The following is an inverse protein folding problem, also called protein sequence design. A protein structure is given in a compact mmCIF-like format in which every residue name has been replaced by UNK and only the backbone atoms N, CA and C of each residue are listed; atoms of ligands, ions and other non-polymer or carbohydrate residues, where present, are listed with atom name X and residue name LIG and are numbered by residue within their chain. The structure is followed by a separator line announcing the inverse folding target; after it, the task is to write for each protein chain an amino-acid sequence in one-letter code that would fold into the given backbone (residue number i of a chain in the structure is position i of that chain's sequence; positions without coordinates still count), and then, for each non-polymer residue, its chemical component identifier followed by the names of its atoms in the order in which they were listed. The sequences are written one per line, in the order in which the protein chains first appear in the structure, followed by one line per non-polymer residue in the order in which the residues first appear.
data_IF_185637032978
#
_entry.id   IF_185637032978
#
_cell.length_a   1.000
_cell.length_b   1.000
_cell.length_c   1.000
_cell.angle_alpha   90.00
_cell.angle_beta   90.00
_cell.angle_gamma   90.00
#
_symmetry.space_group_name_H-M   'P 1'
#
loop_
_entity.id
_entity.type
_entity.pdbx_description
1 polymer ?
#
# COMPACT_ATOMS: atom_id res chain seq x y z
N UNK A 1 -16.98 7.86 2.13
CA UNK A 1 -16.00 6.94 1.23
C UNK A 1 -16.19 6.15 0.47
N UNK A 2 -15.98 6.37 -1.08
CA UNK A 2 -16.21 5.35 -1.76
C UNK A 2 -15.91 4.12 -1.56
N UNK A 3 -16.32 2.82 -1.83
CA UNK A 3 -15.98 1.53 -1.87
C UNK A 3 -16.35 1.08 -3.23
N UNK A 4 -14.82 0.47 -4.12
CA UNK A 4 -15.24 -0.41 -4.58
C UNK A 4 -15.05 -2.13 -4.44
N UNK A 5 -15.47 -3.14 -4.83
CA UNK A 5 -15.35 -4.52 -4.89
C UNK A 5 -14.83 -5.08 -5.99
N UNK A 6 -13.68 -5.80 -5.67
CA UNK A 6 -12.95 -6.72 -6.66
C UNK A 6 -13.71 -7.83 -6.33
N UNK A 7 -14.29 -8.91 -7.62
CA UNK A 7 -14.13 -10.44 -7.39
C UNK A 7 -13.34 -11.13 -7.65
N UNK A 8 -12.67 -11.86 -7.15
CA UNK A 8 -11.39 -12.97 -7.32
C UNK A 8 -11.87 -14.45 -6.97
N UNK A 9 -11.88 -15.49 -8.14
CA UNK A 9 -12.45 -16.61 -8.24
C UNK A 9 -12.00 -17.57 -7.15
N UNK A 10 -12.80 -18.58 -6.46
CA UNK A 10 -12.15 -18.89 -5.20
C UNK A 10 -10.86 -19.73 -5.93
N UNK A 11 -11.02 -20.44 -6.55
CA UNK A 11 -9.73 -21.37 -7.03
C UNK A 11 -8.81 -20.46 -7.53
N UNK A 12 -8.30 -19.78 -8.23
CA UNK A 12 -7.51 -18.82 -8.10
C UNK A 12 -6.92 -18.52 -7.20
N UNK A 13 -7.75 -18.16 -5.81
CA UNK A 13 -7.08 -18.28 -4.64
C UNK A 13 -6.34 -19.41 -3.85
N UNK A 14 -7.11 -20.46 -4.00
CA UNK A 14 -6.75 -21.54 -3.96
C UNK A 14 -5.79 -21.95 -4.15
N UNK A 15 -5.31 -22.11 -5.42
CA UNK A 15 -4.22 -22.33 -6.44
C UNK A 15 -2.90 -21.50 -6.26
N UNK A 16 -2.69 -19.85 -5.58
CA UNK A 16 -2.14 -19.14 -5.24
C UNK A 16 -1.61 -19.38 -3.64
N UNK A 17 -3.03 -20.26 -2.98
CA UNK A 17 -2.62 -20.57 -1.21
C UNK A 17 -2.41 -19.47 -0.61
N UNK A 18 -3.46 -18.00 -0.93
CA UNK A 18 -3.47 -17.18 -0.08
C UNK A 18 -4.76 -17.19 0.12
N UNK A 19 -4.70 -16.44 1.81
CA UNK A 19 -6.32 -15.64 2.30
C UNK A 19 -6.15 -14.45 1.38
N UNK A 20 -7.97 -13.87 1.49
CA UNK A 20 -7.86 -12.95 1.27
C UNK A 20 -7.41 -11.69 1.98
N UNK A 21 -6.62 -11.56 2.96
CA UNK A 21 -5.95 -10.44 3.78
C UNK A 21 -4.33 -10.90 3.32
N UNK A 22 -4.41 -11.98 3.05
CA UNK A 22 -2.94 -11.86 2.82
C UNK A 22 -2.75 -11.54 0.64
N UNK A 23 -4.08 -11.35 -0.16
CA UNK A 23 -4.25 -11.12 -1.03
C UNK A 23 -4.08 -9.53 -1.37
N UNK A 24 -4.61 -8.88 0.22
CA UNK A 24 -4.72 -7.55 0.06
C UNK A 24 -3.10 -6.62 0.66
N UNK A 25 -2.33 -7.78 1.42
CA UNK A 25 -1.11 -7.70 1.60
C UNK A 25 -0.07 -7.78 0.30
N UNK A 26 0.14 -8.52 -0.38
CA UNK A 26 0.21 -9.08 -1.85
C UNK A 26 0.16 -6.96 -2.49
N UNK A 27 -0.98 -7.43 -2.68
CA UNK A 27 -1.69 -5.81 -3.78
C UNK A 27 -1.03 -4.58 -2.94
N UNK A 28 -1.16 -4.36 -1.56
CA UNK A 28 -0.25 -3.17 -0.91
C UNK A 28 0.81 -3.24 -1.61
N UNK A 29 1.78 -3.92 -0.94
CA UNK A 29 3.53 -4.27 -1.35
C UNK A 29 3.48 -3.81 -2.52
N UNK A 30 2.75 -4.82 -3.90
CA UNK A 30 3.05 -4.35 -5.29
C UNK A 30 2.85 -3.29 -5.76
N UNK A 31 1.43 -2.26 -5.20
CA UNK A 31 1.28 -0.88 -5.67
C UNK A 31 2.78 0.24 -4.85
N UNK A 32 3.15 -0.57 -3.57
CA UNK A 32 4.00 0.47 -2.92
C UNK A 32 5.67 0.53 -4.15
N UNK A 33 5.73 -0.90 -4.21
CA UNK A 33 7.18 -1.00 -5.15
C UNK A 33 6.97 -0.74 -6.34
N UNK A 34 6.10 -0.33 -6.45
CA UNK A 34 5.37 0.17 -8.38
C UNK A 34 5.50 1.81 -7.95
N UNK A 35 5.40 2.31 -6.68
CA UNK A 35 5.52 3.95 -6.21
C UNK A 35 4.22 4.45 -6.88
N UNK A 36 2.79 3.60 -6.97
CA UNK A 36 1.50 3.62 -6.90
C UNK A 36 0.94 4.37 -5.97
N UNK A 37 1.57 3.84 -5.05
CA UNK A 37 0.94 3.89 -3.32
C UNK A 37 2.06 4.72 -3.21
N UNK A 38 1.40 5.79 -1.65
CA UNK A 38 2.53 6.14 -0.43
C UNK A 38 2.33 4.73 0.76
N UNK A 39 3.26 4.86 1.24
CA UNK A 39 3.44 3.86 2.27
C UNK A 39 2.38 4.15 3.39
N UNK A 40 1.89 5.21 3.38
CA UNK A 40 0.34 5.58 4.10
C UNK A 40 -0.79 4.88 3.12
N UNK A 41 -1.00 4.94 2.36
CA UNK A 41 -2.31 4.65 1.11
C UNK A 41 -1.83 2.64 1.29
N UNK A 42 -0.97 2.55 1.35
CA UNK A 42 0.07 0.89 1.10
C UNK A 42 -0.37 -0.16 2.62
N UNK A 43 -0.13 0.76 3.24
CA UNK A 43 -0.46 0.41 5.03
C UNK A 43 -1.75 0.18 5.16
N UNK A 44 -2.94 1.03 4.81
CA UNK A 44 -4.00 1.60 4.97
C UNK A 44 -4.88 -0.06 3.83
N UNK A 45 -4.55 0.26 2.86
CA UNK A 45 -5.12 -1.05 1.89
C UNK A 45 -4.76 -2.35 2.68
N UNK A 46 -3.44 -2.75 3.13
CA UNK A 46 -3.24 -3.96 3.62
C UNK A 46 -3.86 -4.24 5.34
N UNK A 47 -4.36 -3.41 5.70
CA UNK A 47 -5.52 -3.49 7.12
C UNK A 47 -4.23 -3.41 8.01
N UNK A 48 -2.91 -2.94 8.50
CA UNK A 48 -2.32 -3.16 9.39
C UNK A 48 -1.40 -1.95 9.48
N UNK A 49 -0.79 -1.70 10.69
CA UNK A 49 0.20 -0.76 11.67
C UNK A 49 1.03 -0.35 10.31
N UNK A 50 1.72 0.67 10.82
CA UNK A 50 2.99 1.11 9.59
C UNK A 50 4.09 0.16 10.29
N UNK A 51 3.89 0.15 11.32
CA UNK A 51 5.34 -0.66 11.99
C UNK A 51 5.57 -2.18 11.17
N UNK A 52 3.98 -2.63 11.43
CA UNK A 52 3.82 -4.18 10.13
C UNK A 52 4.21 -4.37 9.03
N UNK A 53 3.76 -3.63 8.47
CA UNK A 53 3.83 -3.08 6.94
C UNK A 53 5.41 -3.05 6.80
N UNK A 54 6.62 -2.07 7.28
CA UNK A 54 7.59 -2.00 7.32
C UNK A 54 8.58 -3.35 7.62
N UNK A 55 7.70 -3.84 8.68
CA UNK A 55 8.58 -5.56 9.07
C UNK A 55 8.39 -6.40 7.88
N UNK A 56 6.72 -6.59 7.14
CA UNK A 56 6.61 -7.40 6.46
C UNK A 56 7.58 -7.08 5.10
N UNK A 57 8.05 -5.40 4.67
CA UNK A 57 9.02 -5.16 3.27
C UNK A 57 10.48 -5.72 3.75
N UNK A 58 10.59 -5.24 5.08
CA UNK A 58 11.97 -6.21 6.07
C UNK A 58 11.71 -7.80 5.19
N UNK A 59 10.56 -8.25 5.89
CA UNK A 59 11.08 -9.77 5.93
C UNK A 59 11.09 -10.58 4.03
N UNK A 60 10.73 -9.56 3.25
CA UNK A 60 10.91 -10.03 2.15
C UNK A 60 12.02 -9.56 1.20
N UNK A 61 13.04 -8.70 1.92
CA UNK A 61 14.33 -8.51 1.42
C UNK A 61 13.99 -7.67 0.27
N UNK A 62 12.89 -7.13 0.12
CA UNK A 62 12.60 -5.35 -0.67
C UNK A 62 13.29 -4.31 0.06
N UNK A 63 14.32 -3.87 -0.78
CA UNK A 63 14.61 -2.74 0.14
C UNK A 63 13.80 -1.76 0.39
N UNK A 64 13.70 -1.69 1.74
CA UNK A 64 12.53 -0.58 2.18
C UNK A 64 14.08 0.57 2.04
N UNK A 65 13.42 0.92 0.51
CA UNK A 65 13.71 1.83 0.35
C UNK A 65 13.09 3.27 0.87
N UNK A 66 13.90 3.13 2.01
CA UNK A 66 14.27 4.81 3.52
C UNK A 66 14.69 5.57 2.85
N UNK A 67 14.48 5.72 1.36
CA UNK A 67 15.45 7.13 1.24
C UNK A 67 14.22 8.55 1.86
N UNK A 68 14.37 9.19 2.58
CA UNK A 68 13.70 10.39 3.64
C UNK A 68 13.19 11.09 2.03
N UNK A 69 13.52 11.17 0.85
CA UNK A 69 12.50 11.65 -0.37
C UNK A 69 10.85 11.84 0.00
N UNK A 70 10.64 10.15 0.16
CA UNK A 70 9.04 9.90 -0.30
C UNK A 70 7.84 10.86 1.20
N UNK A 71 8.60 11.28 2.37
CA UNK A 71 8.20 12.25 3.27
C UNK A 71 7.98 13.18 2.72
N UNK A 72 8.57 14.24 1.54
CA UNK A 72 8.64 15.40 0.81
C UNK A 72 7.38 15.17 -0.32
N UNK A 73 7.01 13.88 -0.66
CA UNK A 73 6.35 13.95 -1.51
C UNK A 73 4.70 13.98 -0.94
N UNK A 74 4.48 13.63 0.00
CA UNK A 74 3.23 13.75 1.46
C UNK A 74 2.99 15.12 2.19
N UNK A 75 4.22 16.08 1.55
CA UNK A 75 3.98 17.23 2.23
C UNK A 75 3.31 17.94 0.55
N UNK A 76 4.18 17.54 -0.79
CA UNK A 76 3.69 18.85 -1.55
C UNK A 76 2.41 18.52 -2.17
N UNK A 77 1.85 17.22 -2.09
CA UNK A 77 0.36 17.01 -2.00
C UNK A 77 -0.90 17.62 -1.10
N UNK A 78 -0.06 18.02 -0.13
CA UNK A 78 -1.14 18.44 0.70
C UNK A 78 -0.96 19.83 0.31
N UNK A 79 0.37 21.08 -0.10
CA UNK A 79 0.18 22.41 -0.29
C UNK A 79 -0.98 22.57 -1.71
N UNK A 80 -0.82 21.52 -2.47
CA UNK A 80 -2.04 21.33 -3.78
C UNK A 80 -3.30 21.28 -3.38
N UNK A 81 -3.70 20.94 -2.01
CA UNK A 81 -4.81 20.64 -1.65
C UNK A 81 -5.57 22.13 -1.43
N UNK A 82 -4.75 22.97 -0.43
CA UNK A 82 -4.75 24.42 -0.21
C UNK A 82 -4.93 25.36 -1.00
N UNK A 83 -4.66 25.13 -2.36
CA UNK A 83 -4.16 26.10 -3.57
C UNK A 83 -6.30 25.66 -4.34
N UNK A 84 -6.68 24.99 -4.09
CA UNK A 84 -8.06 24.71 -4.98
C UNK A 84 -9.24 24.96 -3.93
N UNK A 85 -8.88 25.67 -2.97
CA UNK A 85 -9.88 25.85 -1.79
C UNK A 85 -9.97 27.46 -2.16
N UNK A 86 -9.35 28.38 -2.81
CA UNK A 86 -9.97 30.05 -2.93
C UNK A 86 -10.66 29.79 -4.89
#
# INVERSE_FOLDING_TARGET
MASTQIDIPQDILDSARLSPDQLKQELAISLYVQRRLSIGKARELAGMSLWRFRQLLASRELPAHYDEADLFEDLDNLSNWDRSAS
#
